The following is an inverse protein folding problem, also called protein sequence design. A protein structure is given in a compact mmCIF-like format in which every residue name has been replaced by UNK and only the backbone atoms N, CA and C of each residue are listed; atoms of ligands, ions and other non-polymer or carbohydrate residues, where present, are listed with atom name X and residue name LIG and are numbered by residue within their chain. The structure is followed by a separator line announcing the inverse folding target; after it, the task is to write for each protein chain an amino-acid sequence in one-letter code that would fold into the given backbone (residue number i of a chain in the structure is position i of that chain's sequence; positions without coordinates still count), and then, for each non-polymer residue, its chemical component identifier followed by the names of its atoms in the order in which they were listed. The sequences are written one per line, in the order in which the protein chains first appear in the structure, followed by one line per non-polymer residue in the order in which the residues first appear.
data_IF_971864635847
#
_entry.id   IF_971864635847
#
_cell.length_a   1.000
_cell.length_b   1.000
_cell.length_c   1.000
_cell.angle_alpha   90.00
_cell.angle_beta   90.00
_cell.angle_gamma   90.00
#
_symmetry.space_group_name_H-M   'P 1'
#
loop_
_entity.id
_entity.type
_entity.pdbx_description
1 polymer ?
#
# COMPACT_ATOMS: atom_id res chain seq x y z
N UNK A 1 18.49 4.77 -18.59
CA UNK A 1 17.71 4.75 -20.06
C UNK A 1 17.09 5.93 -20.51
N UNK A 2 18.27 7.25 -21.00
CA UNK A 2 17.79 8.94 -20.60
C UNK A 2 17.14 8.61 -21.89
N UNK A 3 15.66 9.84 -22.00
CA UNK A 3 15.27 10.23 -23.49
C UNK A 3 15.36 11.08 -24.01
N UNK A 4 15.43 11.29 -25.29
CA UNK A 4 16.55 12.29 -25.91
C UNK A 4 15.83 13.71 -25.22
N UNK A 5 16.52 14.57 -25.71
CA UNK A 5 16.07 16.21 -24.78
C UNK A 5 15.66 16.70 -26.48
N UNK A 6 14.45 16.94 -26.55
CA UNK A 6 13.98 17.34 -28.21
C UNK A 6 14.29 18.34 -27.92
N UNK A 7 15.27 19.30 -28.72
CA UNK A 7 16.07 20.26 -29.22
C UNK A 7 14.36 21.30 -29.35
N UNK A 8 14.60 22.89 -29.29
CA UNK A 8 13.74 23.73 -29.58
C UNK A 8 13.50 24.03 -31.38
N UNK A 9 14.40 23.85 -32.06
CA UNK A 9 14.49 23.43 -33.43
C UNK A 9 13.58 22.64 -33.97
N UNK A 10 13.23 21.65 -33.47
CA UNK A 10 12.59 19.86 -34.16
C UNK A 10 11.31 20.82 -33.98
N UNK A 11 10.37 21.02 -32.56
CA UNK A 11 9.22 21.44 -32.21
C UNK A 11 8.43 22.85 -33.21
N UNK A 12 9.65 23.02 -33.99
CA UNK A 12 9.17 24.19 -35.21
C UNK A 12 8.37 24.31 -35.97
N UNK A 13 8.68 22.71 -36.76
CA UNK A 13 8.76 22.21 -38.25
C UNK A 13 7.25 21.36 -38.03
N UNK A 14 6.65 21.13 -37.06
CA UNK A 14 5.19 20.79 -36.79
C UNK A 14 3.94 22.05 -36.92
N UNK A 15 4.36 23.44 -36.98
CA UNK A 15 3.40 24.25 -37.09
C UNK A 15 2.83 24.24 -39.00
N UNK A 16 1.37 23.90 -38.79
CA UNK A 16 0.64 23.86 -40.10
C UNK A 16 1.11 25.10 -40.57
N UNK A 17 0.51 25.31 -41.61
CA UNK A 17 0.98 26.71 -42.41
C UNK A 17 -0.84 27.30 -42.84
N UNK A 18 -1.32 27.57 -41.45
CA UNK A 18 -2.29 27.96 -41.59
C UNK A 18 -2.47 29.72 -41.77
N UNK A 19 -3.39 30.10 -42.67
CA UNK A 19 -3.98 31.72 -42.46
C UNK A 19 -4.70 32.18 -41.35
N UNK A 20 -4.15 31.90 -39.64
CA UNK A 20 -4.99 31.75 -39.05
C UNK A 20 -4.52 33.16 -38.67
N UNK A 21 -5.44 34.00 -37.92
CA UNK A 21 -5.05 35.35 -37.33
C UNK A 21 -4.15 35.57 -36.02
N UNK A 22 -3.26 36.22 -36.05
CA UNK A 22 -1.97 36.27 -34.79
C UNK A 22 -2.09 35.81 -33.56
N UNK A 23 -3.50 35.88 -33.40
CA UNK A 23 -3.86 36.29 -32.10
C UNK A 23 -4.48 34.77 -31.79
N UNK A 24 -5.12 34.14 -33.13
CA UNK A 24 -5.48 32.59 -32.83
C UNK A 24 -4.09 32.15 -32.36
N UNK A 25 -2.98 32.42 -32.92
CA UNK A 25 -1.41 31.21 -32.83
C UNK A 25 -1.30 32.04 -31.62
N UNK A 26 -1.07 33.28 -30.71
CA UNK A 26 -1.13 33.42 -29.43
C UNK A 26 -1.41 32.42 -28.36
N UNK A 27 -2.94 32.60 -28.79
CA UNK A 27 -3.84 32.05 -28.17
C UNK A 27 -3.17 30.72 -27.96
N UNK A 28 -2.97 29.94 -29.06
CA UNK A 28 -2.61 28.10 -28.84
C UNK A 28 -1.27 27.86 -28.24
N UNK A 29 -0.47 28.61 -28.42
CA UNK A 29 1.06 29.22 -27.71
C UNK A 29 0.72 28.85 -26.38
N UNK A 30 0.12 29.76 -25.84
CA UNK A 30 -0.36 30.01 -24.29
C UNK A 30 -0.63 29.02 -23.85
N UNK A 31 -2.06 27.93 -24.15
CA UNK A 31 -2.55 27.01 -24.07
C UNK A 31 -1.80 25.96 -24.14
N UNK A 32 -0.54 25.85 -25.31
CA UNK A 32 0.12 24.81 -25.25
C UNK A 32 1.43 24.71 -24.18
N UNK A 33 1.42 25.71 -24.02
CA UNK A 33 2.58 25.91 -22.92
C UNK A 33 1.84 26.06 -21.40
N UNK A 34 0.96 26.55 -21.38
CA UNK A 34 0.00 26.02 -19.80
C UNK A 34 0.01 24.60 -19.39
N UNK A 35 -0.11 24.24 -21.05
CA UNK A 35 -0.73 22.48 -20.51
C UNK A 35 0.75 21.80 -20.26
N UNK A 36 2.09 22.20 -21.39
CA UNK A 36 2.94 21.78 -21.07
C UNK A 36 4.07 21.93 -19.22
N UNK A 37 3.12 23.43 -18.76
CA UNK A 37 3.28 23.35 -17.40
C UNK A 37 2.69 22.75 -16.37
N UNK A 38 1.38 22.33 -17.02
CA UNK A 38 0.99 21.00 -16.42
C UNK A 38 0.97 20.03 -16.11
N UNK A 39 2.33 19.46 -17.13
CA UNK A 39 2.57 17.99 -17.63
C UNK A 39 3.47 18.49 -16.79
N UNK A 40 4.46 19.49 -16.85
CA UNK A 40 5.67 18.98 -15.84
C UNK A 40 5.47 19.74 -14.39
N UNK A 41 4.47 20.16 -13.64
CA UNK A 41 3.83 20.01 -12.59
C UNK A 41 3.87 18.61 -12.31
N UNK A 42 5.00 18.51 -11.22
CA UNK A 42 5.43 17.16 -11.15
C UNK A 42 3.45 17.25 -9.63
N UNK A 43 2.81 16.40 -9.30
CA UNK A 43 1.77 15.82 -8.55
C UNK A 43 2.10 16.26 -6.92
N UNK A 44 1.61 17.14 -6.27
CA UNK A 44 1.38 17.04 -4.76
C UNK A 44 1.98 15.92 -3.91
N UNK A 45 2.98 15.78 -3.37
CA UNK A 45 3.24 14.63 -2.61
C UNK A 45 3.23 14.86 -0.95
N UNK A 46 2.30 13.88 -0.28
CA UNK A 46 1.94 13.95 1.04
C UNK A 46 2.61 12.60 1.39
N UNK A 47 3.48 12.53 2.86
CA UNK A 47 3.43 11.52 3.87
C UNK A 47 1.70 11.23 4.58
N UNK A 48 1.57 10.37 4.79
CA UNK A 48 0.25 9.94 5.83
C UNK A 48 1.09 8.84 6.45
N UNK A 49 1.42 9.18 7.68
CA UNK A 49 1.52 8.41 8.84
C UNK A 49 0.37 7.56 9.35
N UNK A 50 0.05 6.08 9.25
CA UNK A 50 -0.50 5.88 10.23
C UNK A 50 -0.32 5.27 11.93
N UNK A 51 -0.56 5.13 12.61
CA UNK A 51 -0.51 4.84 14.03
C UNK A 51 -1.44 3.94 14.50
N UNK A 52 -1.14 2.77 14.39
CA UNK A 52 -2.38 1.68 14.97
C UNK A 52 -3.03 1.95 16.31
N UNK A 53 -3.96 1.69 16.60
CA UNK A 53 -4.85 1.77 17.48
C UNK A 53 -5.50 0.86 17.91
N UNK A 54 -5.63 -0.21 17.06
CA UNK A 54 -5.82 -1.72 17.51
C UNK A 54 -4.60 -2.46 16.36
N UNK A 55 -4.71 -4.03 17.10
CA UNK A 55 -3.63 -5.41 16.26
C UNK A 55 -3.34 -5.06 14.73
N UNK A 56 -2.75 -5.02 14.68
CA UNK A 56 -2.77 -5.31 12.75
C UNK A 56 -3.04 -6.77 12.35
N UNK A 57 -3.57 -7.33 11.80
CA UNK A 57 -3.57 -8.72 11.78
C UNK A 57 -3.44 -8.60 10.01
N UNK A 58 -1.99 -9.96 9.44
CA UNK A 58 -1.83 -9.84 8.23
C UNK A 58 -2.59 -10.93 7.25
N UNK A 59 -2.90 -10.82 6.41
CA UNK A 59 -3.27 -11.88 5.14
C UNK A 59 -2.75 -11.88 4.05
N UNK A 60 -2.09 -12.19 3.82
CA UNK A 60 -1.22 -11.96 2.14
C UNK A 60 -2.31 -13.07 1.21
N UNK A 61 -2.63 -12.56 0.07
CA UNK A 61 -3.41 -13.63 -0.56
C UNK A 61 -2.76 -14.27 -1.59
N UNK A 62 -1.47 -14.61 -1.74
CA UNK A 62 -0.73 -15.18 -2.15
C UNK A 62 -1.29 -17.06 -2.18
N UNK A 63 -1.52 -17.11 -1.37
CA UNK A 63 -1.86 -18.79 -0.92
C UNK A 63 -2.88 -18.61 -2.29
N UNK A 64 -3.58 -18.17 -2.54
CA UNK A 64 -5.09 -17.96 -3.34
C UNK A 64 -4.32 -18.54 -4.93
N UNK A 65 -3.67 -18.62 -5.09
CA UNK A 65 -2.32 -19.42 -6.49
C UNK A 65 -1.98 -20.40 -6.02
N UNK A 66 -2.47 -21.55 -6.81
CA UNK A 66 -2.11 -22.94 -6.26
C UNK A 66 -0.87 -23.19 -6.63
N UNK A 67 -0.05 -22.69 -7.56
CA UNK A 67 1.42 -22.82 -7.95
C UNK A 67 2.59 -21.78 -6.64
N UNK A 68 1.36 -21.46 -5.85
CA UNK A 68 2.56 -21.00 -4.40
C UNK A 68 2.86 -21.38 -3.73
N UNK A 69 4.69 -21.96 -3.55
CA UNK A 69 5.18 -23.09 -2.80
C UNK A 69 4.28 -23.04 -1.17
N UNK A 70 4.08 -21.81 -0.93
CA UNK A 70 3.32 -21.77 1.02
C UNK A 70 1.66 -23.06 -0.09
N UNK A 71 0.87 -22.78 -0.83
CA UNK A 71 -0.55 -23.39 -1.14
C UNK A 71 0.23 -24.57 -1.53
N UNK A 72 1.31 -25.29 -2.04
CA UNK A 72 1.23 -26.46 -2.28
C UNK A 72 2.04 -27.37 -0.88
N UNK A 73 2.50 -26.75 -0.02
CA UNK A 73 3.00 -27.08 1.70
C UNK A 73 1.99 -27.19 2.54
N UNK A 74 0.83 -26.50 2.35
CA UNK A 74 -0.41 -26.63 3.23
C UNK A 74 -1.40 -27.88 2.20
N UNK A 75 -1.42 -27.78 0.94
CA UNK A 75 -2.45 -28.68 0.50
C UNK A 75 -1.77 -30.09 0.81
N UNK A 76 -0.14 -30.44 0.44
CA UNK A 76 0.45 -31.83 0.96
C UNK A 76 -0.21 -31.95 2.46
N UNK A 77 -0.02 -31.36 3.12
CA UNK A 77 -0.45 -31.64 4.55
C UNK A 77 -2.25 -31.70 4.93
N UNK A 78 -2.37 -30.73 4.41
CA UNK A 78 -4.27 -31.05 4.43
C UNK A 78 -4.78 -32.27 4.09
N UNK A 79 -4.42 -32.56 3.01
CA UNK A 79 -4.96 -33.75 2.06
C UNK A 79 -4.14 -35.10 2.93
N UNK A 80 -3.90 -34.77 4.04
CA UNK A 80 -3.08 -36.44 4.99
C UNK A 80 -4.30 -36.68 5.62
N UNK A 81 -5.24 -38.27 5.38
CA UNK A 81 -6.03 -38.64 6.20
C UNK A 81 -5.99 -38.30 7.77
N UNK A 82 -5.03 -39.06 8.23
CA UNK A 82 -4.70 -38.53 9.71
C UNK A 82 -3.45 -37.76 10.14
N UNK A 83 -3.66 -36.76 11.14
CA UNK A 83 -2.55 -35.51 11.24
C UNK A 83 -2.61 -35.72 12.42
N UNK A 84 -0.90 -35.56 12.33
CA UNK A 84 -0.36 -35.57 13.63
C UNK A 84 -0.50 -33.73 14.06
N UNK A 85 -0.06 -33.93 15.43
CA UNK A 85 0.42 -32.71 16.07
C UNK A 85 1.71 -31.79 15.74
N UNK A 86 2.09 -32.75 15.03
CA UNK A 86 3.64 -31.61 14.29
C UNK A 86 2.88 -31.33 12.92
N UNK A 87 2.10 -31.74 12.20
CA UNK A 87 1.12 -31.22 11.38
C UNK A 87 0.44 -30.83 11.46
N UNK A 88 -0.44 -30.04 11.88
CA UNK A 88 -1.25 -28.82 12.70
C UNK A 88 0.09 -27.92 12.98
N UNK A 89 0.59 -28.10 13.65
CA UNK A 89 2.18 -26.99 13.76
C UNK A 89 3.06 -26.95 13.01
N UNK A 90 3.19 -27.10 11.83
CA UNK A 90 3.99 -26.69 10.46
C UNK A 90 2.52 -26.14 9.84
N UNK A 91 1.57 -26.67 9.61
CA UNK A 91 0.25 -25.71 9.34
C UNK A 91 0.03 -24.17 9.57
N UNK A 92 0.36 -24.22 10.86
CA UNK A 92 0.49 -23.02 11.45
C UNK A 92 1.47 -22.41 11.00
N UNK A 93 2.70 -22.55 11.26
CA UNK A 93 3.52 -21.89 10.47
C UNK A 93 3.77 -21.48 9.25
N UNK A 94 3.03 -22.05 8.08
CA UNK A 94 3.02 -22.18 7.16
C UNK A 94 2.03 -20.97 6.62
N UNK A 95 1.07 -20.85 7.21
CA UNK A 95 -0.18 -19.85 7.19
C UNK A 95 0.34 -18.68 7.63
N UNK A 96 0.84 -18.67 8.64
CA UNK A 96 1.75 -17.49 9.45
C UNK A 96 2.69 -16.96 8.51
N UNK A 97 3.24 -17.61 8.03
CA UNK A 97 4.45 -17.09 6.93
C UNK A 97 3.72 -16.64 5.62
N UNK A 98 2.98 -17.39 4.85
CA UNK A 98 2.00 -16.92 3.88
C UNK A 98 1.87 -15.96 4.15
N UNK A 99 1.01 -15.44 5.10
CA UNK A 99 0.38 -14.10 5.36
C UNK A 99 1.27 -13.21 5.63
N UNK A 100 2.33 -13.00 5.84
CA UNK A 100 3.13 -12.01 5.79
C UNK A 100 3.04 -11.20 4.46
N UNK A 101 3.39 -10.09 4.32
CA UNK A 101 3.86 -9.19 3.27
C UNK A 101 5.40 -8.82 3.47
N UNK A 102 6.04 -9.48 2.49
CA UNK A 102 7.57 -9.46 2.49
C UNK A 102 7.78 -9.17 1.11
N UNK A 103 8.63 -7.84 1.01
CA UNK A 103 9.23 -7.55 0.13
C UNK A 103 10.74 -7.28 -0.13
N UNK A 104 11.66 -7.68 -0.49
CA UNK A 104 13.11 -6.97 -0.58
C UNK A 104 14.00 -7.30 0.56
N UNK A 105 13.43 -8.31 0.93
CA UNK A 105 13.74 -8.73 3.04
C UNK A 105 13.61 -7.81 3.89
N UNK A 106 11.95 -7.22 3.75
CA UNK A 106 11.69 -6.39 5.17
C UNK A 106 10.44 -6.67 5.01
N UNK A 107 8.99 -6.85 5.97
CA UNK A 107 8.08 -6.59 6.34
C UNK A 107 7.60 -5.49 6.09
N UNK A 108 6.66 -5.31 4.96
CA UNK A 108 5.78 -3.67 4.38
C UNK A 108 4.23 -3.98 4.48
N UNK A 109 3.75 -3.20 4.00
CA UNK A 109 2.16 -2.93 3.82
C UNK A 109 2.50 -2.98 1.98
N UNK A 110 1.82 -3.73 1.13
CA UNK A 110 2.16 -3.02 0.06
C UNK A 110 0.69 -1.64 -0.67
N UNK A 111 1.35 -0.96 -1.51
CA UNK A 111 0.80 0.08 -1.92
C UNK A 111 -0.65 -0.11 -1.93
N UNK A 112 -1.21 -1.43 -2.95
CA UNK A 112 -2.89 -1.66 -3.12
C UNK A 112 -3.28 -2.18 -1.74
N UNK A 113 -2.55 -2.29 -0.66
CA UNK A 113 -3.46 -2.60 0.29
C UNK A 113 -3.75 -1.18 0.98
N UNK A 114 -2.74 0.11 1.04
CA UNK A 114 -3.03 1.07 1.57
C UNK A 114 -3.78 1.71 0.53
N UNK A 115 -3.71 1.67 -0.68
CA UNK A 115 -5.03 2.68 -1.52
C UNK A 115 -6.46 2.18 -0.89
N UNK A 116 -6.33 0.43 -1.38
CA UNK A 116 -7.84 -0.24 -0.71
C UNK A 116 -8.83 0.66 0.30
N UNK A 117 -7.59 0.34 1.58
CA UNK A 117 -7.96 1.16 2.53
C UNK A 117 -8.46 2.44 2.58
N UNK A 118 -7.54 3.45 2.08
CA UNK A 118 -8.16 4.49 1.69
C UNK A 118 -9.28 5.03 0.83
N UNK A 119 -9.36 3.81 -0.09
CA UNK A 119 -10.58 3.86 -1.03
C UNK A 119 -12.12 3.65 -0.44
N UNK A 120 -11.92 2.95 0.95
CA UNK A 120 -12.62 2.40 1.77
C UNK A 120 -12.90 3.29 2.50
N UNK A 121 -12.17 4.73 3.35
CA UNK A 121 -12.71 5.73 4.05
C UNK A 121 -13.35 6.36 3.13
N UNK A 122 -12.99 6.44 2.14
CA UNK A 122 -13.35 7.39 0.96
C UNK A 122 -14.42 7.01 0.66
N UNK A 123 -15.22 6.06 0.52
CA UNK A 123 -16.39 5.60 0.33
C UNK A 123 -17.61 5.77 1.16
N UNK A 124 -17.09 6.01 2.61
CA UNK A 124 -17.89 6.80 3.50
C UNK A 124 -18.64 7.50 3.54
N UNK A 125 -17.71 8.87 2.97
CA UNK A 125 -18.27 10.17 2.51
C UNK A 125 -18.78 10.50 1.06
N UNK A 126 -18.78 9.39 0.34
CA UNK A 126 -18.78 9.26 -0.91
C UNK A 126 -18.11 9.73 -2.15
N UNK A 127 -17.00 9.81 -1.91
CA UNK A 127 -15.83 10.11 -2.11
C UNK A 127 -14.47 9.02 -3.16
N UNK A 128 -15.32 7.73 -3.14
CA UNK A 128 -14.73 6.68 -3.84
C UNK A 128 -14.06 6.47 -4.74
N UNK A 129 -14.82 7.43 -5.40
CA UNK A 129 -14.78 7.14 -7.48
C UNK A 129 -13.60 8.41 -7.35
N UNK A 130 -13.59 9.63 -6.57
CA UNK A 130 -12.77 10.56 -6.68
C UNK A 130 -11.13 9.70 -6.20
N UNK A 131 -10.96 9.61 -5.10
CA UNK A 131 -10.47 8.67 -4.31
C UNK A 131 -9.56 7.75 -5.26
N UNK A 132 -10.24 7.03 -6.12
CA UNK A 132 -9.63 6.26 -7.30
C UNK A 132 -8.53 6.70 -8.25
N UNK A 133 -9.15 7.85 -8.69
CA UNK A 133 -8.60 8.70 -9.74
C UNK A 133 -7.57 9.86 -9.49
N UNK A 134 -7.62 10.61 -7.98
CA UNK A 134 -7.43 11.11 -7.94
C UNK A 134 -5.84 11.04 -6.25
N UNK A 135 -6.12 9.50 -6.21
CA UNK A 135 -4.91 9.55 -4.71
C UNK A 135 -4.04 8.23 -5.52
N UNK A 136 -2.60 8.43 -5.49
CA UNK A 136 -1.76 7.09 -5.68
C UNK A 136 -0.63 6.87 -4.84
N UNK A 137 -1.05 5.58 -4.50
CA UNK A 137 0.30 5.21 -3.45
C UNK A 137 1.55 4.38 -4.77
N UNK A 138 2.44 4.61 -4.69
CA UNK A 138 3.69 4.18 -5.75
C UNK A 138 4.35 3.16 -4.78
N UNK A 139 4.77 3.53 -4.14
CA UNK A 139 6.00 2.70 -3.32
C UNK A 139 4.97 1.81 -1.63
N UNK A 140 5.24 0.46 -1.94
CA UNK A 140 5.11 -0.19 -0.40
C UNK A 140 5.45 0.42 1.00
N UNK A 141 4.93 0.02 2.13
CA UNK A 141 5.18 1.40 3.58
C UNK A 141 6.45 -0.06 4.48
N UNK A 142 7.14 0.47 4.87
CA UNK A 142 7.72 -0.51 5.40
C UNK A 142 7.13 -0.61 7.00
N UNK A 143 6.84 -1.82 7.40
CA UNK A 143 6.02 -2.04 8.76
C UNK A 143 7.34 -1.95 9.92
N UNK A 144 6.29 -0.76 10.54
CA UNK A 144 7.19 -0.62 11.75
C UNK A 144 6.22 -1.12 13.13
N UNK A 145 7.48 -2.06 13.95
CA UNK A 145 6.21 -2.68 14.92
C UNK A 145 7.57 -2.87 16.35
N UNK A 146 6.74 -2.87 17.33
CA UNK A 146 7.49 -3.07 18.87
C UNK A 146 8.17 -4.48 18.53
N UNK A 147 9.29 -4.30 18.84
CA UNK A 147 10.20 -5.42 18.58
C UNK A 147 10.65 -5.73 17.45
N UNK A 148 10.09 -4.99 16.45
CA UNK A 148 10.90 -5.86 14.96
C UNK A 148 12.52 -5.78 14.80
N UNK A 149 12.70 -6.61 14.72
CA UNK A 149 14.31 -7.03 14.60
C UNK A 149 15.09 -6.60 13.46
N UNK A 150 16.55 -5.73 13.79
CA UNK A 150 17.01 -5.41 12.29
C UNK A 150 17.31 -5.95 11.07
N UNK A 151 17.03 -7.45 10.88
CA UNK A 151 17.38 -8.18 9.92
C UNK A 151 16.04 -9.46 9.83
N UNK A 152 15.27 -9.24 8.46
CA UNK A 152 14.08 -10.18 8.81
C UNK A 152 14.61 -11.00 7.67
N UNK A 153 15.32 -11.90 8.44
CA UNK A 153 15.41 -13.58 7.61
C UNK A 153 14.83 -14.62 7.70
N UNK A 154 15.31 -15.61 7.33
CA UNK A 154 14.23 -16.72 7.58
C UNK A 154 14.43 -17.18 8.72
N UNK A 155 15.66 -17.28 9.56
CA UNK A 155 16.18 -17.59 11.03
C UNK A 155 14.98 -16.77 11.88
N UNK A 156 14.88 -15.14 11.51
CA UNK A 156 14.54 -14.59 12.50
C UNK A 156 13.11 -14.43 12.04
N UNK A 157 12.60 -14.84 11.36
CA UNK A 157 10.76 -15.24 10.96
C UNK A 157 10.37 -16.82 12.06
N UNK A 158 11.54 -17.76 11.72
CA UNK A 158 11.40 -18.86 12.52
C UNK A 158 11.12 -18.55 13.83
N UNK A 159 11.84 -17.77 14.39
CA UNK A 159 12.28 -17.15 16.03
C UNK A 159 10.83 -16.40 16.25
N UNK A 160 11.02 -15.23 15.77
CA UNK A 160 9.17 -14.41 15.86
C UNK A 160 8.18 -15.49 16.11
N UNK A 161 8.06 -16.22 14.65
CA UNK A 161 6.77 -17.43 15.36
C UNK A 161 6.83 -18.55 16.30
N UNK A 162 8.13 -18.66 16.52
CA UNK A 162 8.18 -19.74 17.98
C UNK A 162 7.74 -18.95 19.20
N UNK A 163 8.36 -17.65 18.90
CA UNK A 163 8.05 -16.76 20.55
C UNK A 163 6.20 -16.55 20.60
N UNK A 164 5.54 -16.90 19.72
CA UNK A 164 4.24 -16.97 19.24
C UNK A 164 3.39 -15.27 19.86
N UNK A 165 5.05 -14.05 20.08
CA UNK A 165 3.87 -13.00 20.38
C UNK A 165 3.43 -11.69 18.94
N UNK A 166 4.04 -12.10 18.09
CA UNK A 166 3.21 -11.88 16.30
C UNK A 166 2.61 -13.18 16.02
N UNK A 167 1.64 -14.14 16.57
CA UNK A 167 0.75 -14.82 16.43
C UNK A 167 -0.48 -14.34 16.73
N UNK A 168 -1.25 -15.22 15.97
CA UNK A 168 -2.63 -15.31 16.09
C UNK A 168 -3.46 -16.37 15.41
N UNK A 169 -3.70 -17.23 16.88
CA UNK A 169 -4.17 -18.42 15.98
C UNK A 169 -6.11 -18.44 16.28
N UNK A 170 -6.90 -18.82 15.27
CA UNK A 170 -8.14 -18.71 16.02
C UNK A 170 -9.19 -19.86 14.98
N UNK A 171 -10.29 -20.26 15.50
CA UNK A 171 -11.16 -21.01 14.57
C UNK A 171 -12.29 -19.90 13.45
N UNK A 172 -11.79 -20.20 12.58
CA UNK A 172 -13.37 -19.11 11.72
C UNK A 172 -13.88 -20.64 10.59
N UNK A 173 -15.40 -20.34 10.81
CA UNK A 173 -16.35 -20.80 9.74
C UNK A 173 -15.58 -21.04 8.61
N UNK A 174 -15.47 -21.97 7.60
CA UNK A 174 -15.43 -22.38 6.68
C UNK A 174 -16.24 -23.34 5.92
N UNK A 175 -17.64 -23.06 5.14
CA UNK A 175 -18.23 -23.93 4.61
C UNK A 175 -18.89 -23.81 6.36
N UNK A 176 -19.29 -25.54 6.35
CA UNK A 176 -19.77 -26.51 7.80
C UNK A 176 -18.99 -26.41 8.86
N UNK A 177 -17.40 -26.52 8.17
CA UNK A 177 -16.87 -26.44 9.52
C UNK A 177 -15.95 -25.78 10.01
N UNK A 178 -15.17 -26.06 10.99
CA UNK A 178 -14.42 -25.13 11.58
C UNK A 178 -13.37 -25.18 11.81
N UNK A 179 -12.39 -24.33 11.00
CA UNK A 179 -10.92 -24.74 10.73
C UNK A 179 -10.11 -23.71 11.23
N UNK A 180 -9.28 -23.70 12.27
CA UNK A 180 -8.04 -23.13 12.79
C UNK A 180 -7.10 -22.23 11.71
N UNK A 181 -7.19 -20.64 11.96
CA UNK A 181 -6.14 -19.97 10.85
C UNK A 181 -5.29 -19.38 11.76
N UNK A 182 -3.75 -19.45 11.67
CA UNK A 182 -3.10 -19.22 12.05
C UNK A 182 -2.53 -17.49 10.98
N UNK A 183 -2.62 -16.71 11.90
CA UNK A 183 -2.18 -14.92 11.11
C UNK A 183 -0.85 -14.56 11.55
N UNK A 184 -0.32 -13.57 11.26
CA UNK A 184 0.90 -12.75 11.80
C UNK A 184 -0.08 -11.69 12.26
N UNK A 185 0.12 -11.18 13.87
CA UNK A 185 -0.46 -10.10 14.51
C UNK A 185 0.47 -8.85 14.78
N UNK A 186 0.67 -8.11 14.48
CA UNK A 186 1.88 -6.77 15.23
C UNK A 186 0.37 -5.77 16.38
N UNK A 187 0.77 -6.01 17.36
CA UNK A 187 0.19 -4.89 18.13
C UNK A 187 0.17 -3.91 18.03
N UNK A 188 1.45 -3.20 18.40
CA UNK A 188 1.80 -2.26 18.26
C UNK A 188 2.48 -1.83 16.78
N UNK A 189 1.98 -1.00 16.28
CA UNK A 189 2.80 -0.91 14.77
C UNK A 189 2.43 0.63 14.35
N UNK A 190 2.68 0.51 13.05
CA UNK A 190 2.74 2.15 12.26
C UNK A 190 3.53 1.73 10.97
N UNK A 191 3.02 2.82 9.91
CA UNK A 191 3.37 3.15 8.52
C UNK A 191 3.36 4.18 8.42
N UNK A 192 4.57 4.79 7.38
CA UNK A 192 4.42 5.49 6.88
C UNK A 192 4.13 5.77 5.52
N UNK A 193 3.08 5.92 4.92
CA UNK A 193 2.75 6.05 3.28
C UNK A 193 3.55 7.26 2.39
N UNK A 194 3.75 7.03 1.46
CA UNK A 194 3.92 8.38 0.43
C UNK A 194 2.50 8.24 -0.36
N UNK A 195 2.28 9.37 -1.13
CA UNK A 195 0.77 9.47 -1.91
C UNK A 195 1.19 10.75 -2.37
N UNK A 196 0.93 10.46 -3.47
CA UNK A 196 0.66 11.62 -5.06
C UNK A 196 -0.91 12.22 -4.80
N UNK A 197 -1.20 13.30 -4.66
CA UNK A 197 -2.63 13.83 -5.31
C UNK A 197 -2.85 14.48 -6.37
N UNK A 198 -4.12 14.13 -7.15
CA UNK A 198 -4.32 15.20 -8.06
C UNK A 198 -4.97 16.45 -7.45
N UNK A 199 -4.63 17.98 -7.56
CA UNK A 199 -5.39 19.13 -7.23
C UNK A 199 -6.49 19.57 -7.57
N UNK A 200 -6.57 19.12 -8.93
CA UNK A 200 -7.87 18.89 -9.43
C UNK A 200 -8.92 18.77 -9.40
N UNK A 201 -8.51 17.38 -8.21
CA UNK A 201 -10.00 16.21 -8.23
C UNK A 201 -10.01 16.02 -6.49
N UNK A 202 -9.04 16.75 -6.06
CA UNK A 202 -9.00 16.96 -4.26
C UNK A 202 -8.38 17.56 -3.87
N UNK A 203 -8.15 18.39 -2.40
CA UNK A 203 -7.12 19.03 -1.58
C UNK A 203 -6.53 18.29 -0.60
N UNK A 204 -6.03 18.71 -0.04
CA UNK A 204 -4.78 17.94 1.16
C UNK A 204 -5.78 17.80 2.17
N UNK A 205 -6.91 18.61 2.55
CA UNK A 205 -7.87 18.20 3.52
C UNK A 205 -8.61 16.60 2.95
N UNK A 206 -9.21 16.76 1.81
CA UNK A 206 -9.72 15.98 1.55
C UNK A 206 -9.07 14.73 1.65
N UNK A 207 -7.67 14.36 1.16
CA UNK A 207 -7.49 13.26 1.60
C UNK A 207 -6.78 13.29 3.64
N UNK A 208 -7.09 14.19 4.15
CA UNK A 208 -6.71 13.81 5.79
C UNK A 208 -7.88 13.56 5.90
N UNK A 209 -9.29 13.47 5.13
CA UNK A 209 -10.48 13.36 5.63
C UNK A 209 -10.44 11.98 5.59
N UNK A 210 -10.23 11.66 4.57
CA UNK A 210 -10.40 9.96 3.84
C UNK A 210 -9.54 9.16 4.82
N UNK A 211 -8.28 9.93 4.64
CA UNK A 211 -7.25 8.72 6.05
C UNK A 211 -8.01 8.46 7.14
N UNK A 212 -8.43 9.47 7.88
CA UNK A 212 -8.76 9.36 9.23
C UNK A 212 -10.29 8.24 8.91
N UNK A 213 -10.73 8.75 8.14
CA UNK A 213 -12.49 7.64 8.05
C UNK A 213 -11.72 6.30 7.60
N UNK A 214 -10.72 6.25 6.98
CA UNK A 214 -9.88 4.90 6.77
C UNK A 214 -9.52 4.22 8.30
N UNK A 215 -9.04 4.93 9.08
CA UNK A 215 -8.42 4.56 10.04
C UNK A 215 -9.45 4.07 11.47
N UNK A 216 -10.67 4.90 11.13
CA UNK A 216 -11.50 4.96 11.92
C UNK A 216 -12.63 3.94 11.91
N UNK A 217 -13.46 3.55 10.40
CA UNK A 217 -14.28 3.24 9.96
C UNK A 217 -14.02 1.66 9.26
N UNK A 218 -12.58 1.64 8.48
CA UNK A 218 -12.04 0.57 7.77
C UNK A 218 -11.19 -0.40 8.84
N UNK A 219 -10.25 0.12 9.15
CA UNK A 219 -8.79 -0.30 9.23
C UNK A 219 -7.95 -1.20 7.89
N UNK A 220 -6.98 -1.24 8.32
CA UNK A 220 -5.93 -1.84 7.34
C UNK A 220 -5.87 -3.71 8.00
N UNK A 221 -4.89 -4.25 6.76
CA UNK A 221 -5.13 -5.82 6.74
C UNK A 221 -6.16 -6.02 7.06
N UNK A 222 -6.71 -7.58 8.00
CA UNK A 222 -7.35 -8.46 7.92
C UNK A 222 -8.16 -8.41 9.01
N UNK A 223 -9.89 -8.76 8.86
CA UNK A 223 -10.44 -8.36 10.21
C UNK A 223 -11.41 -7.73 10.67
N UNK A 224 -10.98 -5.95 9.49
CA UNK A 224 -11.64 -5.33 9.67
C UNK A 224 -13.12 -4.96 9.73
N UNK A 225 -13.35 -4.26 10.78
CA UNK A 225 -12.76 -3.07 11.61
C UNK A 225 -12.41 -3.48 12.85
N UNK A 226 -12.58 -4.62 13.53
CA UNK A 226 -11.80 -5.64 14.65
C UNK A 226 -10.55 -4.86 15.03
N UNK A 227 -9.72 -5.34 13.77
CA UNK A 227 -8.39 -5.05 13.60
C UNK A 227 -7.72 -4.24 12.58
N UNK A 228 -6.72 -3.54 12.62
CA UNK A 228 -6.24 -2.65 11.88
C UNK A 228 -6.44 -1.41 11.77
N UNK A 229 -7.58 -0.85 13.28
CA UNK A 229 -7.65 0.64 13.02
C UNK A 229 -6.69 1.72 13.47
N UNK A 230 -6.62 2.60 13.04
CA UNK A 230 -5.01 3.33 12.97
C UNK A 230 -5.62 5.08 13.16
N UNK A 231 -5.03 5.84 13.96
CA UNK A 231 -5.03 7.24 13.93
C UNK A 231 -4.13 7.54 12.66
N UNK A 232 -4.24 8.90 12.19
CA UNK A 232 -3.35 9.52 10.52
C UNK A 232 -3.27 10.57 10.67
N UNK A 233 -1.68 11.00 9.98
CA UNK A 233 -1.22 12.37 10.26
C UNK A 233 -1.05 12.32 8.75
N UNK A 234 -1.22 13.65 7.96
CA UNK A 234 -1.20 14.04 6.73
C UNK A 234 -0.38 14.93 7.10
N UNK A 235 0.85 14.89 6.15
CA UNK A 235 2.12 16.03 6.09
C UNK A 235 2.31 16.26 4.52
N UNK A 236 2.01 17.38 4.40
CA UNK A 236 2.91 17.65 2.73
C UNK A 236 4.59 17.76 2.87
N UNK A 237 4.98 17.09 1.59
CA UNK A 237 6.21 16.63 1.40
C UNK A 237 6.91 17.95 0.83
N UNK A 238 7.60 18.38 1.14
CA UNK A 238 8.00 19.41 0.66
C UNK A 238 9.42 19.08 0.17
N UNK A 239 10.18 19.94 -1.17
CA UNK A 239 11.40 19.84 -1.41
C UNK A 239 12.62 19.14 -0.20
N UNK A 240 12.40 20.30 0.32
CA UNK A 240 13.32 19.85 1.48
C UNK A 240 13.01 18.97 2.32
N UNK A 241 12.05 18.40 2.71
CA UNK A 241 12.18 16.97 3.16
C UNK A 241 12.09 15.77 2.14
N UNK A 242 11.78 15.86 0.73
CA UNK A 242 12.34 15.27 -0.10
C UNK A 242 13.52 14.61 -0.27
N UNK A 243 14.76 15.53 -0.05
CA UNK A 243 16.02 15.65 0.14
C UNK A 243 16.39 14.44 1.18
N UNK A 244 15.74 14.67 2.35
CA UNK A 244 15.95 14.32 3.41
C UNK A 244 15.48 12.47 3.39
N UNK A 245 14.41 12.19 2.88
CA UNK A 245 13.94 10.84 2.56
C UNK A 245 15.07 10.64 1.60
N UNK A 246 15.37 10.80 0.05
CA UNK A 246 16.23 10.33 -0.25
C UNK A 246 17.65 9.87 -0.17
N UNK A 247 18.40 10.67 1.20
CA UNK A 247 19.36 10.59 1.88
C UNK A 247 19.26 9.62 2.60
N UNK A 248 18.64 8.82 3.32
CA UNK A 248 18.01 8.02 3.92
C UNK A 248 17.56 6.07 3.10
N UNK A 249 17.20 6.58 2.22
CA UNK A 249 16.77 5.39 0.96
C UNK A 249 18.27 4.74 0.77
#
# INVERSE_FOLDING_TARGET
MALPILSAANVISLIPKSKSSPFLLLHRLFMFHLFLLKIMAQLPTVQIRFQGVSPLLCHNGQTADPRNAYSKALKAISGKRKKTDSDYDEMARLEWLAGLYRIDGDLVIPDYVIESTMIGGAKKSKRGPQAKCGLFFTEHAPLLFEGKPDVIDDKTLAEMFAGGTFTHTIGVKVGMAKVMRTRPMFRHWSINAIAQYDPDVMNLGDVAEMASDAGKLVGLGDWRPKHGRFDTEVIPVTESLNRRLAEVA
#
